data_IF_831251847380
#
_entry.id   IF_831251847380
#
_cell.length_a   1.000
_cell.length_b   1.000
_cell.length_c   1.000
_cell.angle_alpha   90.00
_cell.angle_beta   90.00
_cell.angle_gamma   90.00
#
_symmetry.space_group_name_H-M   'P 1'
#
loop_
_entity.id
_entity.type
_entity.pdbx_description
1 polymer ?
#
# COMPACT_ATOMS: atom_id res chain seq x y z
N UNK A 1 -7.58 1.24 -4.87
CA UNK A 1 -5.97 1.74 -5.80
C UNK A 1 -5.81 0.36 -6.90
N UNK A 2 -4.46 0.46 -8.10
CA UNK A 2 -4.10 -0.08 -8.77
C UNK A 2 -2.71 0.16 -8.70
N UNK A 3 -2.00 -0.70 -8.88
CA UNK A 3 -0.45 -0.40 -8.77
C UNK A 3 0.75 -1.30 -9.21
N UNK A 4 1.82 -1.06 -10.15
CA UNK A 4 2.39 -1.77 -10.31
C UNK A 4 3.89 -1.77 -9.38
N UNK A 5 4.34 -3.03 -9.05
CA UNK A 5 5.08 -2.72 -7.79
C UNK A 5 6.35 -3.47 -8.05
N UNK A 6 7.40 -3.10 -8.40
CA UNK A 6 9.32 -3.62 -8.60
C UNK A 6 9.67 -3.26 -7.17
N UNK A 7 10.08 -4.56 -6.42
CA UNK A 7 11.13 -4.56 -5.70
C UNK A 7 12.40 -4.34 -5.97
N UNK A 8 12.66 -3.16 -5.66
CA UNK A 8 14.52 -2.54 -6.23
C UNK A 8 15.21 -2.47 -4.65
N UNK A 9 14.60 -3.04 -3.61
CA UNK A 9 15.53 -3.32 -2.08
C UNK A 9 16.03 -4.33 -2.55
N UNK A 10 16.79 -4.51 -1.09
CA UNK A 10 17.75 -5.89 -1.20
C UNK A 10 17.14 -7.36 -0.55
N UNK A 11 15.95 -6.78 0.35
CA UNK A 11 14.97 -7.53 0.93
C UNK A 11 13.74 -8.21 0.25
N UNK A 12 13.56 -9.44 0.27
CA UNK A 12 12.33 -9.82 0.08
C UNK A 12 10.74 -9.11 0.65
N UNK A 13 9.84 -8.78 0.06
CA UNK A 13 8.80 -8.07 0.77
C UNK A 13 7.56 -8.73 0.08
N UNK A 14 6.65 -8.91 1.57
CA UNK A 14 4.98 -9.25 1.26
C UNK A 14 4.93 -8.20 1.09
N UNK A 15 3.41 -8.31 -0.01
CA UNK A 15 2.52 -7.12 -0.59
C UNK A 15 1.31 -7.22 0.13
N UNK A 16 0.93 -8.26 0.79
CA UNK A 16 -0.57 -9.05 0.77
C UNK A 16 -0.56 -8.90 2.43
N UNK A 17 -0.14 -9.46 3.46
CA UNK A 17 -0.93 -9.96 4.54
C UNK A 17 0.65 -9.61 6.06
N UNK A 18 1.40 -8.95 5.32
CA UNK A 18 2.93 -8.53 6.24
C UNK A 18 3.70 -7.65 5.81
N UNK A 19 4.73 -7.37 6.74
CA UNK A 19 5.36 -6.19 6.54
C UNK A 19 6.14 -6.68 5.45
N UNK A 20 6.89 -5.77 4.80
CA UNK A 20 7.52 -4.11 4.88
C UNK A 20 6.47 -3.12 3.72
N UNK A 21 5.38 -3.31 3.50
CA UNK A 21 4.45 -2.77 2.45
C UNK A 21 3.72 -2.17 3.34
N UNK A 22 3.68 -0.69 2.87
CA UNK A 22 2.01 0.12 3.89
C UNK A 22 1.81 0.95 2.88
N UNK A 23 0.87 0.84 3.23
CA UNK A 23 -0.25 2.00 2.43
C UNK A 23 -1.34 2.60 3.18
N UNK A 24 -1.76 4.04 2.52
CA UNK A 24 -3.09 4.59 3.46
C UNK A 24 -3.38 5.62 2.15
N UNK A 25 -4.91 5.71 2.57
CA UNK A 25 -5.19 6.92 1.83
C UNK A 25 -5.08 8.14 2.91
N UNK A 26 -5.41 9.21 1.84
CA UNK A 26 -5.91 10.52 3.04
C UNK A 26 -7.12 11.26 1.99
N UNK A 27 -7.91 11.53 3.17
CA UNK A 27 -8.95 12.42 2.96
C UNK A 27 -8.55 14.01 3.10
N UNK A 28 -9.28 14.68 2.60
CA UNK A 28 -9.42 16.34 2.83
C UNK A 28 -9.33 17.10 4.06
N UNK A 29 -9.77 16.28 5.09
CA UNK A 29 -9.69 16.17 6.68
C UNK A 29 -8.26 16.03 7.21
N UNK A 30 -7.37 15.24 6.52
CA UNK A 30 -6.17 14.45 6.98
C UNK A 30 -6.45 13.29 7.98
N UNK A 31 -7.98 12.65 7.49
CA UNK A 31 -8.18 11.67 8.15
C UNK A 31 -7.17 10.07 7.41
N UNK A 32 -6.79 9.08 8.51
CA UNK A 32 -5.93 8.68 7.04
C UNK A 32 -6.66 6.92 7.41
N UNK A 33 -6.56 5.90 6.32
CA UNK A 33 -7.98 4.62 5.78
C UNK A 33 -6.32 3.45 5.84
N UNK A 34 -6.57 2.72 6.41
CA UNK A 34 -5.76 1.72 5.79
C UNK A 34 -6.41 0.12 4.92
N UNK A 35 -5.99 -0.03 4.35
CA UNK A 35 -6.67 -1.19 3.35
C UNK A 35 -7.09 -2.06 4.10
N UNK A 36 -8.18 -2.63 3.33
CA UNK A 36 -8.12 -4.46 4.10
C UNK A 36 -7.13 -4.82 4.48
N UNK A 37 -7.38 -5.99 5.44
CA UNK A 37 -6.22 -6.75 5.86
C UNK A 37 -6.23 -8.00 4.53
N UNK A 38 -7.22 -8.57 4.51
CA UNK A 38 -7.45 -9.64 3.50
C UNK A 38 -7.22 -9.67 1.59
N UNK A 39 -6.21 -8.26 1.55
CA UNK A 39 -5.38 -8.01 0.16
C UNK A 39 -5.42 -9.57 -0.88
N UNK A 40 -4.93 -10.33 -0.21
CA UNK A 40 -4.61 -11.82 -0.95
C UNK A 40 -5.60 -12.74 -1.50
N UNK A 41 -6.91 -12.35 -0.74
CA UNK A 41 -8.16 -12.89 -1.75
C UNK A 41 -9.17 -11.82 -2.89
N UNK A 42 -8.05 -10.67 -3.16
CA UNK A 42 -8.41 -9.97 -4.07
C UNK A 42 -7.29 -10.76 -5.49
N UNK A 43 -8.51 -10.85 -6.74
CA UNK A 43 -8.31 -11.54 -7.68
C UNK A 43 -6.98 -10.91 -8.51
N UNK A 44 -5.99 -11.11 -8.65
CA UNK A 44 -4.68 -10.48 -9.34
C UNK A 44 -3.86 -10.24 -8.02
N UNK A 45 -4.06 -10.17 -7.46
CA UNK A 45 -2.96 -9.83 -5.62
C UNK A 45 -2.50 -11.46 -5.74
N UNK A 46 -0.77 -11.39 -4.98
CA UNK A 46 -0.34 -12.46 -4.81
C UNK A 46 -0.57 -13.05 -3.45
N UNK A 47 -0.60 -14.25 -3.61
CA UNK A 47 -1.19 -15.26 -2.00
C UNK A 47 -0.32 -14.48 -0.88
N UNK A 48 -1.26 -14.76 0.60
CA UNK A 48 -0.62 -14.63 1.65
C UNK A 48 0.81 -14.90 1.66
N UNK A 49 1.81 -13.96 2.45
CA UNK A 49 3.13 -14.44 2.66
C UNK A 49 3.78 -15.03 0.96
N UNK A 50 3.47 -14.76 -0.12
CA UNK A 50 4.16 -15.02 -1.53
C UNK A 50 5.26 -13.55 -1.00
N UNK A 51 6.18 -14.14 -1.21
CA UNK A 51 7.70 -13.21 -1.10
C UNK A 51 8.01 -12.57 -2.40
N UNK A 52 7.48 -11.62 -2.74
CA UNK A 52 8.31 -10.84 -3.61
C UNK A 52 9.78 -10.38 -3.94
N UNK A 53 10.45 -10.79 -4.37
CA UNK A 53 11.72 -10.76 -4.69
C UNK A 53 12.86 -9.48 -5.19
N UNK A 54 13.70 -9.42 -4.47
CA UNK A 54 14.65 -8.56 -4.94
C UNK A 54 14.95 -8.53 -6.62
N UNK A 55 14.40 -7.27 -7.25
CA UNK A 55 14.39 -6.91 -8.53
C UNK A 55 13.38 -8.48 -9.35
N UNK A 56 12.92 -8.53 -8.67
CA UNK A 56 10.49 -8.96 -9.40
C UNK A 56 9.89 -8.05 -8.87
N UNK A 57 9.04 -8.04 -9.71
CA UNK A 57 7.73 -6.64 -10.16
C UNK A 57 6.31 -7.68 -10.11
N UNK A 58 5.36 -6.96 -9.29
CA UNK A 58 3.89 -8.10 -9.34
C UNK A 58 3.02 -6.88 -9.38
N UNK A 59 1.65 -6.86 -9.80
CA UNK A 59 0.25 -5.96 -9.79
C UNK A 59 -0.20 -6.26 -8.52
N UNK A 60 -0.79 -5.06 -8.42
CA UNK A 60 -1.47 -5.00 -6.69
C UNK A 60 -2.65 -3.71 -6.83
N UNK A 61 -3.74 -4.73 -6.39
CA UNK A 61 -4.93 -3.77 -5.98
C UNK A 61 -5.39 -3.42 -4.73
N UNK A 62 -4.93 -2.28 -4.32
CA UNK A 62 -5.11 -2.03 -2.84
C UNK A 62 -6.63 -1.74 -2.50
N UNK A 63 -7.59 -2.20 -1.74
CA UNK A 63 -8.76 -1.93 -1.60
C UNK A 63 -8.49 -1.32 -0.16
N UNK A 64 -9.69 0.08 0.59
CA UNK A 64 -10.07 0.49 1.35
C UNK A 64 -11.45 0.75 1.44
N UNK A 65 -11.61 0.88 2.93
CA UNK A 65 -12.98 1.07 3.47
C UNK A 65 -12.80 2.53 3.85
N UNK A 66 -13.67 3.51 3.39
CA UNK A 66 -13.93 4.64 3.41
C UNK A 66 -15.47 5.21 3.80
N UNK A 67 -15.33 6.46 4.44
CA UNK A 67 -16.76 6.85 4.58
C UNK A 67 -17.21 7.58 3.20
N UNK A 68 -18.75 7.34 2.47
CA UNK A 68 -19.37 7.71 1.82
C UNK A 68 -19.31 9.09 1.26
N UNK A 69 -18.91 9.86 2.39
CA UNK A 69 -18.59 11.39 2.35
C UNK A 69 -17.52 11.68 2.65
N UNK A 70 -16.25 10.81 2.48
CA UNK A 70 -15.12 11.19 2.12
C UNK A 70 -14.63 11.72 1.30
N UNK A 71 -13.65 12.90 1.07
CA UNK A 71 -13.17 13.54 -0.20
C UNK A 71 -11.46 12.91 -0.09
N UNK A 72 -11.56 12.05 -0.75
CA UNK A 72 -9.90 10.86 -0.93
C UNK A 72 -8.85 12.13 -2.02
N UNK A 73 -8.18 12.57 -0.95
CA UNK A 73 -6.81 13.76 -1.77
C UNK A 73 -5.68 12.64 -2.06
N UNK A 74 -5.11 12.08 -1.41
CA UNK A 74 -3.70 11.30 -1.41
C UNK A 74 -3.38 10.42 -1.29
N UNK A 75 -2.90 9.22 -1.37
CA UNK A 75 -2.34 7.89 -1.36
C UNK A 75 -1.09 7.82 -0.83
N UNK A 76 -0.69 6.94 0.12
CA UNK A 76 0.33 7.17 0.80
C UNK A 76 1.26 5.64 0.49
N UNK A 77 2.30 5.55 0.02
CA UNK A 77 2.84 4.12 0.28
C UNK A 77 4.11 4.35 0.68
N UNK A 78 4.53 3.11 1.81
CA UNK A 78 5.54 3.27 2.77
C UNK A 78 6.23 1.50 2.83
N UNK A 79 7.26 1.96 2.82
CA UNK A 79 8.64 0.40 2.94
C UNK A 79 8.93 0.95 4.19
N UNK A 80 8.60 -0.38 5.07
CA UNK A 80 9.07 -0.89 6.88
C UNK A 80 9.97 -1.38 6.77
N UNK A 81 10.68 -1.45 6.05
CA UNK A 81 12.26 -2.21 6.43
C UNK A 81 12.99 -2.56 7.08
N UNK A 82 13.40 -0.89 7.84
CA UNK A 82 14.03 -0.33 8.57
C UNK A 82 13.07 -0.16 10.15
N UNK A 83 13.51 -1.00 10.75
CA UNK A 83 12.86 -0.88 12.06
C UNK A 83 13.06 0.20 12.72
N UNK A 84 14.10 0.74 12.98
CA UNK A 84 14.02 1.83 13.30
C UNK A 84 13.62 3.51 12.74
N UNK A 85 12.91 3.25 11.82
CA UNK A 85 12.26 3.87 11.16
C UNK A 85 10.12 3.75 11.22
N UNK A 86 9.99 3.02 12.20
CA UNK A 86 8.55 2.76 12.20
C UNK A 86 7.80 3.69 13.07
N UNK A 87 6.97 4.40 12.69
CA UNK A 87 6.83 5.76 13.30
C UNK A 87 7.05 7.03 13.24
N UNK A 88 8.49 7.26 12.30
CA UNK A 88 8.79 8.39 11.68
C UNK A 88 8.84 8.43 10.41
N UNK A 89 9.04 7.55 9.52
CA UNK A 89 8.72 7.35 8.13
C UNK A 89 7.93 8.37 7.56
N UNK A 90 8.28 9.38 6.32
CA UNK A 90 7.41 9.39 5.59
C UNK A 90 7.05 9.01 4.72
N UNK A 91 6.16 8.47 4.06
CA UNK A 91 5.00 7.77 2.87
C UNK A 91 5.48 8.32 1.80
N UNK A 92 5.96 7.99 1.04
CA UNK A 92 5.96 8.77 -0.55
C UNK A 92 4.34 9.01 -0.47
N UNK A 93 4.10 10.10 -1.21
CA UNK A 93 2.80 10.84 -1.34
C UNK A 93 2.33 10.78 -2.61
N UNK A 94 1.18 10.55 -3.30
CA UNK A 94 0.95 10.90 -4.63
C UNK A 94 -0.72 11.33 -4.29
N UNK A 95 -1.46 12.35 -4.97
CA UNK A 95 -2.19 13.34 -5.36
C UNK A 95 -3.39 11.68 -6.20
N UNK A 96 -4.77 11.53 -5.59
CA UNK A 96 -5.49 11.28 -5.94
C UNK A 96 -6.49 12.02 -6.55
N UNK A 97 -6.46 11.61 -8.24
CA UNK A 97 -7.32 12.69 -8.97
C UNK A 97 -7.97 11.16 -9.29
N UNK A 98 -8.92 11.42 -8.52
CA UNK A 98 -10.30 10.70 -8.99
C UNK A 98 -11.15 11.35 -10.09
N UNK A 99 -10.37 10.39 -11.28
CA UNK A 99 -11.81 10.83 -12.92
C UNK A 99 -13.01 10.38 -12.65
N UNK A 100 -13.83 11.54 -12.47
CA UNK A 100 -15.65 11.35 -12.22
C UNK A 100 -15.56 10.43 -13.68
#
# INVERSE_FOLDING_TARGET
MKTHIVNNAKLSMDLTCSLPINTRLVDDQSRQFNSIEDLYKIKGNPECNKQLQPGFEADMTWIYEVPTSATIVTWGFEELTDPSTIGTNQPTTVPVQLSK
#
